data_IF_341438643078
#
_entry.id   IF_341438643078
#
_cell.length_a   1.000
_cell.length_b   1.000
_cell.length_c   1.000
_cell.angle_alpha   90.00
_cell.angle_beta   90.00
_cell.angle_gamma   90.00
#
_symmetry.space_group_name_H-M   'P 1'
#
loop_
_entity.id
_entity.type
_entity.pdbx_description
1 polymer ?
#
# COMPACT_ATOMS: atom_id res chain seq x y z
N UNK A 1 4.19 -5.76 19.42
CA UNK A 1 3.15 -4.63 18.04
C UNK A 1 2.32 -5.00 17.95
N UNK A 2 1.08 -4.72 18.60
CA UNK A 2 -0.06 -4.60 17.67
C UNK A 2 -0.29 -4.62 16.32
N UNK A 3 -0.88 -5.90 15.75
CA UNK A 3 -0.95 -6.38 14.30
C UNK A 3 -2.16 -5.19 14.18
N UNK A 4 -2.30 -3.91 13.86
CA UNK A 4 -3.80 -3.31 13.44
C UNK A 4 -3.82 -4.11 12.14
N UNK A 5 -5.17 -4.71 12.00
CA UNK A 5 -5.32 -5.39 11.08
C UNK A 5 -5.97 -4.33 9.96
N UNK A 6 -5.59 -3.26 9.61
CA UNK A 6 -6.20 -2.42 8.61
C UNK A 6 -5.55 -2.61 7.36
N UNK A 7 -6.35 -2.07 6.16
CA UNK A 7 -6.69 -2.32 4.65
C UNK A 7 -4.67 -1.39 4.91
N UNK A 8 -4.66 -0.46 5.42
CA UNK A 8 -3.64 0.41 5.64
C UNK A 8 -2.11 -0.46 5.68
N UNK A 9 -2.26 -0.58 7.26
CA UNK A 9 -1.17 -1.48 7.42
C UNK A 9 -0.66 -2.91 7.06
N UNK A 10 -1.67 -3.34 6.20
CA UNK A 10 -1.82 -4.30 5.10
C UNK A 10 -0.89 -4.03 3.66
N UNK A 11 -1.38 -2.92 3.08
CA UNK A 11 -0.37 -1.79 2.11
C UNK A 11 0.88 -1.33 2.18
N UNK A 12 0.80 -1.08 3.64
CA UNK A 12 2.27 -0.69 3.84
C UNK A 12 3.55 -1.80 3.59
N UNK A 13 2.87 -2.78 4.41
CA UNK A 13 3.99 -3.82 4.47
C UNK A 13 4.29 -4.49 2.80
N UNK A 14 3.34 -4.53 2.01
CA UNK A 14 3.35 -4.99 0.65
C UNK A 14 4.39 -3.60 -0.13
N UNK A 15 4.11 -2.72 0.28
CA UNK A 15 4.66 -1.47 0.18
C UNK A 15 6.01 -1.84 0.03
N UNK A 16 6.67 -1.78 1.51
CA UNK A 16 7.64 -2.16 2.15
C UNK A 16 8.33 -3.20 0.99
N UNK A 17 7.86 -4.40 0.93
CA UNK A 17 7.96 -5.99 0.45
C UNK A 17 8.74 -5.34 -1.24
N UNK A 18 7.73 -4.39 -1.82
CA UNK A 18 7.99 -4.30 -3.20
C UNK A 18 9.30 -3.42 -3.11
N UNK A 19 9.57 -2.53 -2.29
CA UNK A 19 11.16 -1.94 -2.89
C UNK A 19 11.87 -2.83 -1.97
N UNK A 20 11.67 -3.11 -0.82
CA UNK A 20 13.22 -4.24 -0.08
C UNK A 20 13.58 -5.31 -1.19
N UNK A 21 12.51 -6.43 -1.60
CA UNK A 21 12.81 -7.33 -1.90
C UNK A 21 12.16 -7.53 -3.18
N UNK A 22 11.84 -6.53 -4.19
CA UNK A 22 11.23 -6.64 -5.12
C UNK A 22 12.43 -5.54 -6.08
N UNK A 23 12.99 -4.74 -5.53
CA UNK A 23 13.98 -3.40 -6.22
C UNK A 23 13.09 -2.96 -6.80
N UNK A 24 11.10 -2.82 -6.99
CA UNK A 24 10.49 -1.47 -7.38
C UNK A 24 11.36 -0.37 -7.25
N UNK A 25 10.96 0.39 -8.33
CA UNK A 25 11.08 2.10 -8.68
C UNK A 25 9.91 2.49 -7.95
N UNK A 26 9.66 3.70 -7.40
CA UNK A 26 8.71 4.30 -7.11
C UNK A 26 7.33 4.37 -7.90
N UNK A 27 7.72 5.02 -9.39
CA UNK A 27 6.29 4.93 -10.39
C UNK A 27 5.97 3.27 -10.45
N UNK A 28 6.67 2.32 -10.37
CA UNK A 28 6.18 0.52 -10.24
C UNK A 28 5.50 0.33 -8.93
N UNK A 29 6.01 0.97 -7.88
CA UNK A 29 5.29 0.76 -6.58
C UNK A 29 4.11 1.56 -6.74
N UNK A 30 3.67 3.34 -7.01
CA UNK A 30 2.66 3.38 -7.00
C UNK A 30 1.59 2.74 -8.11
N UNK A 31 1.88 2.35 -9.41
CA UNK A 31 0.94 1.02 -10.06
C UNK A 31 0.34 0.06 -9.12
N UNK A 32 1.18 -0.82 -8.61
CA UNK A 32 1.20 -1.90 -7.78
C UNK A 32 0.02 -1.35 -6.65
N UNK A 33 0.32 0.13 -6.07
CA UNK A 33 -0.53 0.46 -5.17
C UNK A 33 -2.34 0.55 -5.68
N UNK A 34 -2.24 1.42 -7.29
CA UNK A 34 -3.32 1.26 -8.10
C UNK A 34 -4.24 0.09 -7.79
N UNK A 35 -3.29 -0.89 -8.37
CA UNK A 35 -3.64 -2.58 -8.70
C UNK A 35 -4.19 -2.93 -7.69
N UNK A 36 -3.96 -2.41 -6.33
CA UNK A 36 -3.91 -3.28 -5.01
C UNK A 36 -5.10 -3.73 -4.61
N UNK A 37 -5.76 -5.05 -4.84
CA UNK A 37 -7.00 -5.12 -3.67
C UNK A 37 -6.34 -6.44 -2.79
N UNK A 38 -7.31 -6.26 -1.67
CA UNK A 38 -7.41 -7.39 -0.46
C UNK A 38 -8.76 -7.49 0.07
N UNK A 39 -9.49 -8.73 -0.23
CA UNK A 39 -10.95 -9.02 0.04
C UNK A 39 -11.20 -9.26 1.45
N UNK A 40 -10.00 -8.69 2.45
CA UNK A 40 -10.44 -9.03 4.02
C UNK A 40 -10.38 -7.79 3.79
N UNK A 41 -10.94 -6.71 2.98
CA UNK A 41 -11.55 -5.17 3.67
C UNK A 41 -12.25 -5.30 2.45
N UNK A 42 -13.16 -3.72 3.45
CA UNK A 42 -13.82 -3.32 2.51
C UNK A 42 -13.14 -2.56 1.04
N UNK A 43 -14.10 -2.04 0.44
CA UNK A 43 -13.39 -1.08 -0.75
C UNK A 43 -13.21 0.26 -0.39
N UNK A 44 -13.79 0.71 0.60
CA UNK A 44 -13.83 2.27 1.24
C UNK A 44 -12.77 2.11 1.89
N UNK A 45 -12.22 1.19 2.80
CA UNK A 45 -11.18 0.90 3.63
C UNK A 45 -9.50 1.35 2.75
N UNK A 46 -9.56 0.10 1.43
CA UNK A 46 -8.69 -0.02 0.31
C UNK A 46 -8.67 1.37 0.02
N UNK A 47 -9.28 1.80 -0.82
CA UNK A 47 -9.35 3.00 -1.50
C UNK A 47 -9.00 4.24 -0.38
N UNK A 48 -9.15 4.25 0.72
CA UNK A 48 -8.58 4.90 1.78
C UNK A 48 -6.99 5.33 1.86
N UNK A 49 -6.67 3.43 2.00
CA UNK A 49 -5.56 3.26 2.59
C UNK A 49 -4.50 3.59 1.19
N UNK A 50 -4.98 3.05 -0.52
CA UNK A 50 -4.39 3.94 -1.22
C UNK A 50 -4.40 5.36 -0.99
N UNK A 51 -4.95 6.03 -1.16
CA UNK A 51 -4.98 7.20 -1.01
C UNK A 51 -3.98 7.98 -0.42
N UNK A 52 -3.42 7.46 1.06
CA UNK A 52 -3.04 7.73 1.81
C UNK A 52 -1.34 6.97 1.37
N UNK A 53 -1.39 6.29 1.02
CA UNK A 53 -0.12 5.36 0.91
C UNK A 53 0.64 6.55 -0.41
N UNK A 54 -0.17 6.58 -1.61
CA UNK A 54 -0.01 7.80 -2.75
C UNK A 54 0.75 8.92 -2.09
N UNK A 55 -0.11 9.14 -1.59
CA UNK A 55 0.20 10.97 -1.09
C UNK A 55 1.46 10.85 -0.49
N UNK A 56 1.80 9.47 0.08
CA UNK A 56 3.01 9.71 0.68
C UNK A 56 4.24 9.25 -0.28
N UNK A 57 4.00 8.70 -0.74
CA UNK A 57 4.78 8.33 -2.06
C UNK A 57 5.38 9.60 -2.88
N UNK A 58 4.28 10.38 -2.98
CA UNK A 58 4.39 11.30 -3.90
C UNK A 58 5.10 13.02 -3.16
N UNK A 59 5.10 12.51 -1.86
CA UNK A 59 5.90 13.70 -0.83
C UNK A 59 7.45 13.55 -0.63
N UNK A 60 7.76 12.67 -0.89
CA UNK A 60 8.89 11.96 -0.68
C UNK A 60 10.26 12.16 -1.94
#
# INVERSE_FOLDING_TARGET
MKREFSALASLNRNVKFWFEQCGLTRERVIRCVDTWYDFAYPPSEQEEAKRKVKEDLMKG
#
